data_IF_580615546182
#
_entry.id   IF_580615546182
#
_cell.length_a   1.000
_cell.length_b   1.000
_cell.length_c   1.000
_cell.angle_alpha   90.00
_cell.angle_beta   90.00
_cell.angle_gamma   90.00
#
_symmetry.space_group_name_H-M   'P 1'
#
loop_
_entity.id
_entity.type
_entity.pdbx_description
1 polymer ?
#
# COMPACT_ATOMS: atom_id res chain seq x y z
N UNK A 1 -21.32 13.47 7.79
CA UNK A 1 -22.14 12.12 8.50
C UNK A 1 -22.63 11.26 6.95
N UNK A 2 -21.09 10.39 7.37
CA UNK A 2 -21.38 9.23 6.33
C UNK A 2 -22.04 8.13 6.63
N UNK A 3 -23.61 8.15 6.07
CA UNK A 3 -24.35 7.20 6.14
C UNK A 3 -24.65 6.63 5.12
N UNK A 4 -24.06 5.15 4.55
CA UNK A 4 -24.26 4.39 3.37
C UNK A 4 -23.63 4.35 2.27
N UNK A 5 -21.86 4.41 2.74
CA UNK A 5 -21.18 3.58 1.31
C UNK A 5 -20.85 2.53 1.11
N UNK A 6 -21.30 1.75 0.40
CA UNK A 6 -21.29 0.54 0.08
C UNK A 6 -19.22 0.43 -0.12
N UNK A 7 -18.50 -0.35 1.22
CA UNK A 7 -17.29 -0.71 1.03
C UNK A 7 -16.09 -1.22 -0.14
N UNK A 8 -15.86 -0.69 -1.00
CA UNK A 8 -14.98 -1.57 -1.71
C UNK A 8 -13.12 -0.71 -2.22
N UNK A 9 -12.82 -1.56 -1.42
CA UNK A 9 -10.98 -2.33 -2.09
C UNK A 9 -10.15 -1.28 -1.44
N UNK A 10 -9.08 -1.46 -0.98
CA UNK A 10 -7.95 -0.52 -0.55
C UNK A 10 -6.85 -1.61 -0.32
N UNK A 11 -5.63 -1.15 -1.21
CA UNK A 11 -4.13 -2.08 -1.33
C UNK A 11 -3.49 -0.58 -1.06
N UNK A 12 -2.56 -0.72 0.20
CA UNK A 12 -1.87 0.27 0.27
C UNK A 12 -0.07 -0.41 0.06
N UNK A 13 0.58 0.02 -0.48
CA UNK A 13 2.48 -0.79 -0.78
C UNK A 13 3.05 -0.16 0.42
N UNK A 14 3.98 -0.83 0.82
CA UNK A 14 4.77 -0.43 2.11
C UNK A 14 6.01 0.42 1.49
N UNK A 15 6.15 1.31 2.58
CA UNK A 15 7.26 2.33 2.46
C UNK A 15 7.92 2.41 3.51
N UNK A 16 9.34 2.30 3.68
CA UNK A 16 9.91 2.17 4.61
C UNK A 16 11.37 3.28 4.95
N UNK A 17 11.14 4.48 5.44
CA UNK A 17 11.91 5.68 5.94
C UNK A 17 13.23 5.18 6.83
N UNK A 18 14.17 5.24 6.03
CA UNK A 18 15.65 4.21 6.63
C UNK A 18 16.03 5.62 7.36
N UNK A 19 15.84 5.22 8.92
CA UNK A 19 17.31 5.69 9.60
C UNK A 19 18.27 4.79 9.91
N UNK A 20 19.65 5.16 9.37
CA UNK A 20 20.66 4.85 9.45
C UNK A 20 21.31 3.97 10.46
N UNK A 21 21.95 2.78 9.61
CA UNK A 21 23.35 2.20 10.55
C UNK A 21 24.55 1.82 9.12
N UNK A 22 25.46 2.85 9.70
CA UNK A 22 26.27 2.90 8.42
C UNK A 22 26.94 1.41 9.06
N UNK A 23 27.73 0.58 8.22
CA UNK A 23 28.86 -0.30 8.75
C UNK A 23 29.64 -0.67 6.97
N UNK A 24 31.14 -0.62 7.77
CA UNK A 24 32.13 -0.58 7.21
C UNK A 24 32.59 -1.56 6.42
N UNK A 25 33.81 -1.42 5.11
CA UNK A 25 34.34 -2.33 4.47
C UNK A 25 35.19 -3.59 5.06
N UNK A 26 35.02 -4.86 4.73
CA UNK A 26 36.19 -5.49 4.38
C UNK A 26 35.90 -6.95 3.67
N UNK A 27 35.92 -7.31 2.68
CA UNK A 27 36.68 -8.59 1.95
C UNK A 27 36.08 -9.61 2.16
N UNK A 28 35.78 -10.48 0.71
CA UNK A 28 35.29 -12.12 0.57
C UNK A 28 34.49 -12.97 1.23
N UNK A 29 33.68 -13.37 0.55
CA UNK A 29 33.16 -14.42 0.47
C UNK A 29 32.48 -14.76 -1.16
N UNK A 30 33.11 -15.82 -2.15
CA UNK A 30 31.92 -16.74 -2.81
C UNK A 30 30.90 -17.74 -2.13
N UNK A 31 29.82 -16.78 -1.90
CA UNK A 31 28.52 -17.78 -1.50
C UNK A 31 27.41 -16.99 -1.51
N UNK A 32 27.35 -15.87 -2.81
CA UNK A 32 25.88 -14.89 -2.65
C UNK A 32 25.61 -14.99 -3.60
N UNK A 33 25.42 -16.83 -4.42
CA UNK A 33 24.89 -17.13 -5.12
C UNK A 33 23.23 -17.65 -4.19
N UNK A 34 22.89 -16.95 -3.47
CA UNK A 34 21.63 -17.27 -2.70
C UNK A 34 20.87 -17.24 -3.53
N UNK A 35 20.10 -18.93 -4.04
CA UNK A 35 19.22 -18.65 -5.00
C UNK A 35 17.71 -17.77 -4.04
N UNK A 36 17.82 -16.52 -4.40
CA UNK A 36 16.74 -15.80 -3.74
C UNK A 36 15.96 -16.03 -4.81
N UNK A 37 14.71 -17.42 -5.05
CA UNK A 37 13.98 -17.18 -5.29
C UNK A 37 13.02 -15.78 -4.87
N UNK A 38 12.86 -15.15 -6.05
CA UNK A 38 12.24 -13.91 -5.43
C UNK A 38 10.75 -14.48 -5.23
N UNK A 39 10.61 -13.92 -4.58
CA UNK A 39 8.96 -14.09 -3.50
C UNK A 39 7.95 -13.08 -4.39
N UNK A 40 7.05 -13.89 -4.53
CA UNK A 40 6.46 -13.11 -5.49
C UNK A 40 6.04 -11.90 -4.73
N UNK A 41 5.87 -10.93 -5.36
CA UNK A 41 5.26 -9.39 -4.49
C UNK A 41 3.52 -9.48 -4.39
N UNK A 42 3.11 -9.92 -2.99
CA UNK A 42 1.73 -10.27 -2.79
C UNK A 42 1.49 -9.02 -1.38
N UNK A 43 0.11 -9.30 -1.24
CA UNK A 43 -0.41 -8.23 0.00
C UNK A 43 -0.10 -9.36 1.25
N UNK A 44 0.31 -8.62 2.08
CA UNK A 44 0.64 -9.81 3.04
C UNK A 44 -0.51 -9.90 4.00
N UNK A 45 -1.12 -10.94 3.94
CA UNK A 45 -2.00 -10.87 5.30
C UNK A 45 -1.99 -11.36 6.70
N UNK A 46 -0.52 -10.64 7.24
CA UNK A 46 0.02 -10.37 8.15
C UNK A 46 -0.28 -8.80 8.48
N UNK A 47 -0.18 -7.94 7.43
CA UNK A 47 0.35 -6.46 7.37
C UNK A 47 -1.26 -6.28 7.05
N UNK A 48 -2.37 -6.32 7.35
CA UNK A 48 -3.82 -6.06 6.91
C UNK A 48 -5.08 -5.68 8.10
N UNK A 49 -5.74 -4.65 7.92
CA UNK A 49 -6.86 -4.35 8.82
C UNK A 49 -7.81 -5.07 8.90
N UNK A 50 -8.07 -5.18 10.26
CA UNK A 50 -9.31 -5.95 10.88
C UNK A 50 -10.50 -6.40 10.00
N UNK A 51 -11.47 -5.77 8.90
CA UNK A 51 -12.22 -5.47 7.92
C UNK A 51 -11.73 -6.16 6.80
N UNK A 52 -10.60 -6.44 6.76
CA UNK A 52 -9.68 -6.75 5.28
C UNK A 52 -10.02 -8.61 4.48
N UNK A 53 -10.08 -8.62 3.77
CA UNK A 53 -10.12 -9.71 3.17
C UNK A 53 -8.98 -9.79 2.07
N UNK A 54 -8.26 -10.73 1.58
CA UNK A 54 -7.08 -10.47 1.00
C UNK A 54 -7.41 -11.98 0.24
N UNK A 55 -7.58 -12.30 -1.10
CA UNK A 55 -7.73 -13.35 -1.69
C UNK A 55 -7.22 -13.56 -3.11
N UNK A 56 -7.29 -14.29 -4.01
CA UNK A 56 -6.11 -14.42 -5.64
C UNK A 56 -4.53 -14.69 -5.20
N UNK A 57 -4.21 -15.84 -4.14
CA UNK A 57 -3.01 -15.71 -3.76
C UNK A 57 -2.31 -14.00 -3.48
N UNK A 58 -2.99 -13.04 -2.58
CA UNK A 58 -2.41 -11.97 -2.58
C UNK A 58 -2.43 -10.71 -3.35
N UNK A 59 -3.00 -11.02 -4.77
CA UNK A 59 -3.37 -10.37 -5.47
C UNK A 59 -4.78 -9.46 -5.86
N UNK A 60 -5.61 -9.46 -4.87
CA UNK A 60 -7.03 -8.73 -4.86
C UNK A 60 -7.12 -8.81 -2.95
N UNK A 61 -7.67 -7.64 -2.95
CA UNK A 61 -8.06 -6.97 -1.49
C UNK A 61 -9.51 -6.59 -1.75
N UNK A 62 -10.20 -7.07 -0.55
CA UNK A 62 -11.86 -6.66 -0.31
C UNK A 62 -12.38 -6.02 0.69
N UNK A 63 -13.05 -5.71 1.27
CA UNK A 63 -13.69 -5.30 2.95
C UNK A 63 -13.30 -3.82 3.06
N UNK A 64 -13.08 -3.60 4.44
CA UNK A 64 -13.04 -2.52 4.90
C UNK A 64 -11.47 -2.16 5.92
N UNK A 65 -10.66 -1.25 5.48
CA UNK A 65 -9.24 -0.87 6.04
C UNK A 65 -8.22 -1.68 4.81
N UNK A 66 -7.27 -1.19 5.19
CA UNK A 66 -5.97 -1.52 4.13
C UNK A 66 -5.41 -2.62 4.69
N UNK A 67 -4.41 -3.25 3.56
CA UNK A 67 -3.52 -3.92 3.23
C UNK A 67 -1.83 -3.32 3.00
N UNK A 68 -0.95 -4.11 3.80
CA UNK A 68 0.40 -3.69 3.32
C UNK A 68 1.17 -5.19 1.83
N UNK A 69 1.87 -4.19 1.27
CA UNK A 69 2.41 -5.88 0.39
C UNK A 69 3.25 -6.20 1.40
N UNK A 70 3.61 -7.91 0.95
CA UNK A 70 4.68 -8.24 1.65
C UNK A 70 6.26 -7.43 1.82
N UNK A 71 6.67 -6.42 0.72
CA UNK A 71 8.38 -6.23 0.64
C UNK A 71 8.12 -4.82 0.95
N UNK A 72 9.46 -4.44 1.71
CA UNK A 72 9.40 -2.86 1.47
C UNK A 72 10.14 -2.42 0.07
N UNK A 73 10.01 -1.27 -0.21
CA UNK A 73 10.52 -0.23 -1.02
C UNK A 73 11.72 0.08 -0.38
N UNK A 74 13.16 -0.88 -1.19
CA UNK A 74 14.39 -0.67 -0.90
C UNK A 74 14.79 0.23 -1.97
N UNK A 75 14.64 0.75 -2.91
CA UNK A 75 14.59 1.08 -4.01
C UNK A 75 14.81 2.88 -4.41
N UNK A 76 15.37 3.60 -5.16
CA UNK A 76 14.71 5.12 -5.26
C UNK A 76 13.51 4.97 -5.91
N UNK A 77 13.69 4.26 -6.97
CA UNK A 77 12.46 4.29 -8.16
C UNK A 77 11.75 3.06 -8.19
N UNK A 78 10.25 2.90 -7.95
CA UNK A 78 9.67 1.97 -7.48
C UNK A 78 8.02 2.14 -8.31
N UNK A 79 7.25 1.28 -9.23
CA UNK A 79 6.60 1.16 -9.66
C UNK A 79 5.30 0.19 -9.93
N UNK A 80 4.15 0.22 -9.03
CA UNK A 80 3.13 -0.40 -8.89
C UNK A 80 1.87 -0.40 -9.30
N UNK A 81 1.18 -0.74 -9.99
CA UNK A 81 -0.44 -0.69 -10.16
C UNK A 81 -1.20 -1.62 -9.59
N UNK A 82 -2.64 -0.58 -9.33
CA UNK A 82 -3.77 -1.55 -9.04
C UNK A 82 -4.70 -1.35 -10.06
N UNK A 83 -5.38 -2.70 -10.32
CA UNK A 83 -6.62 -2.93 -11.04
C UNK A 83 -7.71 -2.24 -10.38
N UNK A 84 -8.69 -1.90 -10.75
CA UNK A 84 -9.87 -1.36 -10.41
C UNK A 84 -10.93 -2.36 -10.80
N UNK A 85 -11.18 -3.52 -9.76
CA UNK A 85 -12.46 -4.60 -10.14
C UNK A 85 -13.67 -4.21 -9.91
N UNK A 86 -13.94 -3.36 -9.00
CA UNK A 86 -15.23 -2.44 -8.78
C UNK A 86 -15.32 -1.43 -7.83
N UNK A 87 -16.01 -0.26 -8.49
CA UNK A 87 -16.46 1.18 -7.87
C UNK A 87 -16.66 1.15 -6.74
N UNK A 88 -16.30 2.09 -5.84
CA UNK A 88 -16.55 2.15 -4.81
C UNK A 88 -15.35 3.07 -3.93
N UNK A 89 -15.46 2.98 -2.52
CA UNK A 89 -14.26 3.95 -2.10
C UNK A 89 -13.09 2.91 -2.00
N UNK A 90 -12.03 3.44 -2.56
CA UNK A 90 -10.44 2.96 -2.53
C UNK A 90 -9.92 3.50 -2.40
N UNK A 91 -8.30 3.22 -1.82
CA UNK A 91 -7.65 4.16 -1.65
C UNK A 91 -6.07 3.53 -2.08
N UNK A 92 -5.37 3.74 -2.73
CA UNK A 92 -3.92 3.41 -3.06
C UNK A 92 -3.01 4.42 -2.39
N UNK A 93 -1.70 3.50 -2.68
CA UNK A 93 -0.57 4.87 -1.73
C UNK A 93 0.61 3.85 -1.00
N UNK A 94 1.44 5.01 -0.66
CA UNK A 94 2.40 4.30 0.23
C UNK A 94 2.37 4.28 1.93
N UNK A 95 2.81 3.57 2.72
CA UNK A 95 2.31 3.82 3.94
C UNK A 95 3.11 2.51 4.72
N UNK A 96 3.91 3.24 5.92
CA UNK A 96 5.17 2.33 6.96
C UNK A 96 4.30 0.92 7.81
N UNK A 97 4.82 0.02 8.28
CA UNK A 97 4.24 -0.39 9.45
C UNK A 97 3.46 -0.17 10.53
N UNK A 98 3.88 1.01 10.59
CA UNK A 98 3.14 1.41 11.53
C UNK A 98 1.67 2.60 11.67
N UNK A 99 1.40 2.45 10.04
CA UNK A 99 0.09 3.25 9.86
C UNK A 99 -1.34 2.47 10.70
N UNK A 100 -2.63 3.11 10.66
CA UNK A 100 -3.81 2.48 11.46
C UNK A 100 -4.17 1.33 9.82
N UNK A 101 -3.82 0.33 9.74
CA UNK A 101 -4.25 -0.07 8.68
C UNK A 101 -6.28 -0.19 8.65
N UNK A 102 -6.68 -0.10 9.77
CA UNK A 102 -8.03 -0.34 9.93
C UNK A 102 -8.74 0.70 9.89
N UNK A 103 -7.99 1.78 10.14
CA UNK A 103 -8.43 3.46 9.66
C UNK A 103 -9.44 3.72 8.26
N UNK A 104 -10.35 3.90 8.69
CA UNK A 104 -11.56 4.61 7.34
C UNK A 104 -11.88 5.97 7.18
N UNK A 105 -11.36 6.95 6.49
CA UNK A 105 -10.23 6.53 5.54
C UNK A 105 -9.20 6.73 6.14
N UNK A 106 -8.02 5.93 5.25
CA UNK A 106 -6.93 6.10 5.68
C UNK A 106 -6.14 7.38 5.20
N UNK A 107 -5.22 7.49 5.63
CA UNK A 107 -4.37 9.30 5.61
C UNK A 107 -4.42 9.87 6.56
N UNK A 108 -4.71 9.74 7.62
CA UNK A 108 -5.08 10.52 9.23
C UNK A 108 -3.85 10.50 10.15
N UNK A 109 -2.88 9.61 9.58
CA UNK A 109 -1.52 9.06 10.25
C UNK A 109 -0.30 9.72 9.51
N UNK A 110 0.33 10.00 10.18
CA UNK A 110 1.87 10.63 9.42
C UNK A 110 2.72 8.99 9.17
N UNK A 111 2.29 8.05 9.13
CA UNK A 111 2.88 7.06 8.76
C UNK A 111 2.23 6.75 7.09
N UNK A 112 1.58 6.82 6.64
CA UNK A 112 0.47 6.88 4.87
C UNK A 112 0.49 8.00 4.35
N UNK A 113 0.62 7.88 2.97
CA UNK A 113 0.16 8.66 2.00
C UNK A 113 -0.41 8.06 1.10
N UNK A 114 -1.50 8.57 0.99
CA UNK A 114 -3.16 7.85 0.29
C UNK A 114 -3.68 8.41 -1.07
N UNK A 115 -3.66 8.17 -1.73
CA UNK A 115 -4.89 8.47 -3.12
C UNK A 115 -6.19 8.03 -2.84
N UNK A 116 -7.16 8.85 -2.64
CA UNK A 116 -8.66 8.32 -2.28
C UNK A 116 -9.25 8.22 -4.05
N UNK A 117 -10.52 7.57 -3.68
CA UNK A 117 -11.06 7.28 -4.96
C UNK A 117 -11.61 8.86 -5.25
N UNK A 118 -12.01 9.33 -4.60
CA UNK A 118 -12.23 10.77 -5.49
C UNK A 118 -11.24 11.51 -5.73
N UNK A 119 -9.86 10.95 -6.19
CA UNK A 119 -8.59 11.98 -6.57
C UNK A 119 -7.64 12.72 -5.86
N UNK A 120 -8.64 13.01 -3.96
CA UNK A 120 -7.66 13.79 -3.24
C UNK A 120 -6.41 12.90 -2.86
N UNK A 121 -5.43 13.53 -2.35
CA UNK A 121 -4.05 12.95 -1.84
C UNK A 121 -4.27 13.58 -0.50
N UNK A 122 -3.89 12.58 0.53
CA UNK A 122 -3.89 12.84 1.49
C UNK A 122 -2.86 12.44 2.87
N UNK A 123 -2.20 13.53 3.40
CA UNK A 123 -1.17 12.57 4.93
C UNK A 123 -1.45 13.42 5.87
N UNK A 124 -1.28 12.70 7.11
CA UNK A 124 -1.35 13.55 8.21
C UNK A 124 -2.51 13.90 8.51
N UNK A 125 -3.69 13.25 8.26
CA UNK A 125 -5.26 14.33 8.25
C UNK A 125 -5.04 15.72 7.63
N UNK A 126 -4.47 15.73 6.59
CA UNK A 126 -4.16 17.13 5.46
C UNK A 126 -4.94 16.63 4.36
N UNK A 127 -5.80 17.16 3.35
CA UNK A 127 -5.47 17.18 2.42
C UNK A 127 -4.83 17.94 1.54
N UNK A 128 -3.50 16.90 1.05
CA UNK A 128 -2.18 17.40 0.28
C UNK A 128 -2.53 17.99 -0.98
N UNK A 129 -3.46 17.99 -2.02
CA UNK A 129 -3.15 18.22 -3.48
C UNK A 129 -4.83 17.42 -3.57
N UNK A 130 -5.27 17.18 -5.25
CA UNK A 130 -6.31 16.87 -5.81
C UNK A 130 -6.14 16.93 -7.43
N UNK A 131 -5.98 15.24 -7.96
CA UNK A 131 -6.12 15.17 -8.76
C UNK A 131 -7.00 14.63 -9.50
N UNK A 132 -7.41 15.52 -10.78
CA UNK A 132 -8.66 15.45 -11.44
C UNK A 132 -8.65 14.08 -12.02
N UNK A 133 -9.20 12.90 -11.35
CA UNK A 133 -9.26 11.22 -11.94
C UNK A 133 -10.36 10.65 -11.96
N UNK A 134 -10.54 10.25 -13.30
CA UNK A 134 -11.87 9.96 -13.41
C UNK A 134 -12.01 8.41 -13.59
N UNK A 135 -12.27 7.12 -12.73
CA UNK A 135 -11.42 5.90 -12.67
C UNK A 135 -13.44 5.27 -12.88
N UNK A 136 -12.84 4.26 -13.64
CA UNK A 136 -14.21 3.24 -14.28
C UNK A 136 -13.68 2.20 -13.72
N UNK A 137 -14.95 0.92 -13.36
CA UNK A 137 -13.96 -0.13 -13.48
C UNK A 137 -13.11 -1.03 -14.82
N UNK A 138 -11.91 -1.35 -14.41
CA UNK A 138 -11.24 -2.33 -15.36
C UNK A 138 -9.90 -0.63 -15.25
N UNK A 139 -9.99 0.02 -14.92
CA UNK A 139 -8.93 1.17 -15.22
C UNK A 139 -7.70 0.79 -14.25
N UNK A 140 -6.29 1.00 -14.47
CA UNK A 140 -5.26 0.41 -14.32
C UNK A 140 -4.84 2.14 -13.52
N UNK A 141 -4.49 2.08 -12.31
CA UNK A 141 -3.81 2.92 -11.65
C UNK A 141 -2.58 3.26 -10.97
#
# INVERSE_FOLDING_TARGET
MYKNMNFCRLGLIRCCFKNKKLRSDSESDENFLINKQQESITLDTRLMGNGVVVIKNGQRVCGSGSALANVDILQDKAYFEIRIQALGFWSVGVATTQCNLSAIPPGKDDYSWVLLSDGSLWHSNVAVDKVNLLVNEGDYI
#
